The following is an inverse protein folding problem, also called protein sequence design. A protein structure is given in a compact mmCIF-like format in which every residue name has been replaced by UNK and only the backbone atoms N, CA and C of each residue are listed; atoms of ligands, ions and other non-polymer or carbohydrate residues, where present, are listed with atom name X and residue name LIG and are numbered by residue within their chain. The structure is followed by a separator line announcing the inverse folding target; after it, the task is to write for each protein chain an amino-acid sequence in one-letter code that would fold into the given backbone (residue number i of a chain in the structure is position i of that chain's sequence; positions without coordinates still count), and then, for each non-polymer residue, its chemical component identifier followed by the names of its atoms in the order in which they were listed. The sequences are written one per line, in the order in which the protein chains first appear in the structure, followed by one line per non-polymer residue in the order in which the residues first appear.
data_IF_111844821580
#
_entry.id   IF_111844821580
#
_cell.length_a   1.000
_cell.length_b   1.000
_cell.length_c   1.000
_cell.angle_alpha   90.00
_cell.angle_beta   90.00
_cell.angle_gamma   90.00
#
_symmetry.space_group_name_H-M   'P 1'
#
loop_
_entity.id
_entity.type
_entity.pdbx_description
1 polymer ?
#
# COMPACT_ATOMS: atom_id res chain seq x y z
N UNK A 1 16.00 32.93 4.15
CA UNK A 1 14.19 33.23 4.12
C UNK A 1 13.93 32.84 3.16
N UNK A 2 13.97 33.70 2.05
CA UNK A 2 13.51 33.43 0.86
C UNK A 2 13.35 31.74 -0.01
N UNK A 3 14.41 31.71 0.13
CA UNK A 3 15.24 30.59 -0.88
C UNK A 3 14.55 29.21 0.02
N UNK A 4 14.67 29.18 1.24
CA UNK A 4 14.45 28.52 2.55
C UNK A 4 12.91 28.10 2.25
N UNK A 5 12.32 28.91 2.03
CA UNK A 5 10.82 29.05 2.65
C UNK A 5 10.33 28.02 0.93
N UNK A 6 10.65 28.56 -0.30
CA UNK A 6 10.71 27.61 -1.59
C UNK A 6 11.14 26.57 -1.52
N UNK A 7 12.21 25.99 -1.12
CA UNK A 7 12.83 24.72 -1.35
C UNK A 7 11.95 24.02 -0.48
N UNK A 8 11.10 24.25 1.04
CA UNK A 8 11.07 23.79 1.87
C UNK A 8 9.13 23.21 1.27
N UNK A 9 8.74 24.38 0.89
CA UNK A 9 7.44 24.23 0.23
C UNK A 9 7.12 23.06 -0.97
N UNK A 10 8.16 23.05 -2.02
CA UNK A 10 8.88 22.16 -2.55
C UNK A 10 8.79 20.91 -1.88
N UNK A 11 9.23 20.98 -1.04
CA UNK A 11 9.74 19.30 0.00
C UNK A 11 7.92 18.66 0.16
N UNK A 12 7.48 20.19 0.68
CA UNK A 12 5.75 19.80 1.29
C UNK A 12 5.52 19.08 0.24
N UNK A 13 5.02 19.83 -0.46
CA UNK A 13 3.95 19.46 -1.87
C UNK A 13 4.76 18.17 -2.75
N UNK A 14 5.78 17.34 -2.15
CA UNK A 14 6.22 16.70 -3.11
C UNK A 14 5.67 15.05 -1.79
N UNK A 15 5.55 15.47 -0.71
CA UNK A 15 5.47 15.08 0.83
C UNK A 15 4.02 14.46 0.63
N UNK A 16 3.36 15.39 0.57
CA UNK A 16 1.65 15.61 0.00
C UNK A 16 1.07 15.29 -1.12
N UNK A 17 2.18 14.56 -2.22
CA UNK A 17 1.38 14.13 -3.65
C UNK A 17 1.65 12.30 -3.65
N UNK A 18 2.85 11.79 -2.71
CA UNK A 18 3.36 10.91 -2.27
C UNK A 18 2.40 9.96 -1.06
N UNK A 19 1.71 11.13 -0.17
CA UNK A 19 0.48 10.49 0.86
C UNK A 19 -0.67 10.16 0.31
N UNK A 20 -1.24 11.35 -1.22
CA UNK A 20 -2.04 10.96 -1.71
C UNK A 20 -1.80 9.59 -2.61
N UNK A 21 -0.87 9.62 -3.31
CA UNK A 21 -0.31 8.55 -3.93
C UNK A 21 -0.46 6.70 -3.02
N UNK A 22 -0.10 7.31 -1.84
CA UNK A 22 0.36 6.22 -0.41
C UNK A 22 -1.82 6.14 -0.81
N UNK A 23 -2.28 6.96 -0.30
CA UNK A 23 -4.09 6.70 -0.09
C UNK A 23 -4.42 6.30 -1.46
N UNK A 24 -4.61 6.59 -2.55
CA UNK A 24 -4.87 5.66 -3.67
C UNK A 24 -4.64 4.64 -4.19
N UNK A 25 -3.52 4.27 -3.65
CA UNK A 25 -2.95 3.02 -3.57
C UNK A 25 -3.89 1.85 -2.35
N UNK A 26 -3.98 2.48 -1.84
CA UNK A 26 -5.05 1.71 -0.45
C UNK A 26 -6.12 1.47 -1.00
N UNK A 27 -7.35 2.79 -1.24
CA UNK A 27 -8.60 2.37 -2.08
C UNK A 27 -8.51 1.75 -3.46
N UNK A 28 -7.48 1.70 -4.55
CA UNK A 28 -7.47 0.73 -5.72
C UNK A 28 -7.63 -0.28 -5.14
N UNK A 29 -6.43 -0.86 -4.13
CA UNK A 29 -6.40 -2.14 -3.59
C UNK A 29 -7.69 -2.84 -2.99
N UNK A 30 -8.21 -1.71 -1.78
CA UNK A 30 -9.42 -2.10 -1.43
C UNK A 30 -10.98 -2.26 -2.38
N UNK A 31 -10.22 -1.42 -3.47
CA UNK A 31 -11.46 -1.55 -4.56
C UNK A 31 -11.71 -2.82 -5.16
N UNK A 32 -10.38 -3.30 -5.76
CA UNK A 32 -9.75 -4.64 -6.21
C UNK A 32 -10.27 -5.99 -5.32
N UNK A 33 -10.27 -5.48 -3.91
CA UNK A 33 -10.41 -6.78 -2.93
C UNK A 33 -11.65 -7.20 -2.88
N UNK A 34 -12.82 -5.89 -2.89
CA UNK A 34 -13.92 -5.79 -2.92
C UNK A 34 -14.72 -6.70 -4.41
N UNK A 35 -14.08 -5.92 -5.36
CA UNK A 35 -14.50 -7.32 -6.90
C UNK A 35 -14.05 -8.17 -6.73
N UNK A 36 -13.08 -8.45 -6.01
CA UNK A 36 -12.74 -10.05 -6.45
C UNK A 36 -13.95 -10.85 -5.44
N UNK A 37 -13.86 -10.22 -4.37
CA UNK A 37 -15.23 -11.11 -3.96
C UNK A 37 -16.68 -11.02 -4.62
N UNK A 38 -16.88 -10.23 -5.24
CA UNK A 38 -18.44 -10.65 -5.85
C UNK A 38 -18.16 -11.36 -6.90
N UNK A 39 -16.82 -11.53 -7.62
CA UNK A 39 -16.84 -12.98 -8.42
C UNK A 39 -16.63 -14.08 -7.70
N UNK A 40 -15.93 -14.29 -6.26
CA UNK A 40 -16.35 -15.49 -5.52
C UNK A 40 -17.55 -15.90 -5.66
N UNK A 41 -18.33 -14.89 -4.97
CA UNK A 41 -19.77 -15.61 -4.85
C UNK A 41 -20.61 -15.64 -5.94
N UNK A 42 -20.54 -15.02 -7.29
CA UNK A 42 -20.90 -15.49 -8.57
C UNK A 42 -20.15 -16.88 -9.01
N UNK A 43 -18.79 -17.25 -8.40
CA UNK A 43 -18.63 -18.72 -9.04
C UNK A 43 -19.31 -19.85 -8.14
N UNK A 44 -19.15 -19.41 -6.42
CA UNK A 44 -20.04 -20.22 -6.22
C UNK A 44 -21.18 -20.94 -6.57
N UNK A 45 -22.19 -19.73 -7.01
CA UNK A 45 -23.05 -20.22 -7.79
C UNK A 45 -23.39 -21.07 -8.95
N UNK A 46 -22.25 -21.29 -9.57
CA UNK A 46 -21.96 -21.80 -11.03
C UNK A 46 -20.89 -22.89 -10.58
N UNK A 47 -20.58 -23.03 -9.43
CA UNK A 47 -19.75 -23.94 -8.57
C UNK A 47 -20.52 -25.18 -8.83
N UNK A 48 -21.45 -25.58 -8.74
CA UNK A 48 -22.35 -26.98 -8.58
C UNK A 48 -23.07 -27.53 -9.54
N UNK A 49 -22.64 -26.60 -10.65
CA UNK A 49 -23.15 -27.22 -12.22
C UNK A 49 -21.72 -27.39 -13.17
N UNK A 50 -20.44 -27.63 -12.58
CA UNK A 50 -19.47 -27.46 -12.96
C UNK A 50 -19.17 -29.24 -13.23
N UNK A 51 -18.99 -30.01 -14.19
CA UNK A 51 -18.89 -31.18 -14.84
C UNK A 51 -17.76 -31.41 -14.01
N UNK A 52 -17.61 -32.77 -13.48
CA UNK A 52 -16.13 -33.28 -13.02
C UNK A 52 -15.28 -34.35 -13.56
N UNK A 53 -15.43 -32.75 -14.41
CA UNK A 53 -14.24 -32.95 -15.80
C UNK A 53 -13.08 -32.72 -15.45
N UNK A 54 -11.52 -33.68 -15.60
CA UNK A 54 -10.51 -33.07 -15.39
C UNK A 54 -9.85 -31.88 -15.37
N UNK A 55 -10.32 -31.09 -16.86
CA UNK A 55 -10.18 -30.27 -17.28
C UNK A 55 -10.79 -29.30 -16.72
N UNK A 56 -11.64 -28.87 -16.15
CA UNK A 56 -12.24 -28.11 -15.09
C UNK A 56 -11.98 -28.02 -14.29
N UNK A 57 -11.68 -29.20 -13.17
CA UNK A 57 -10.85 -29.40 -12.07
C UNK A 57 -9.82 -28.67 -12.02
N UNK A 58 -8.75 -28.92 -13.06
CA UNK A 58 -7.69 -27.83 -13.17
C UNK A 58 -7.48 -26.51 -13.17
N UNK A 59 -8.89 -26.25 -13.95
CA UNK A 59 -8.30 -24.39 -14.00
C UNK A 59 -9.79 -23.75 -12.71
N UNK A 60 -10.25 -24.59 -12.05
CA UNK A 60 -10.82 -24.52 -10.59
C UNK A 60 -9.87 -24.62 -9.79
N UNK A 61 -8.72 -25.33 -9.85
CA UNK A 61 -7.31 -25.24 -9.04
C UNK A 61 -6.57 -24.15 -9.22
N UNK A 62 -6.32 -23.86 -10.16
CA UNK A 62 -5.25 -22.41 -10.62
C UNK A 62 -6.34 -21.18 -10.25
N UNK A 63 -7.71 -21.02 -10.24
CA UNK A 63 -8.24 -20.37 -10.06
C UNK A 63 -8.22 -19.74 -8.86
N UNK A 64 -7.87 -20.84 -7.68
CA UNK A 64 -8.31 -20.77 -6.43
C UNK A 64 -6.85 -19.69 -5.96
N UNK A 65 -5.75 -20.90 -6.65
CA UNK A 65 -3.92 -20.27 -6.51
C UNK A 65 -4.08 -18.77 -6.97
N UNK A 66 -4.46 -18.29 -7.75
CA UNK A 66 -4.57 -17.20 -8.32
C UNK A 66 -5.10 -15.84 -7.34
N UNK A 67 -6.36 -16.69 -7.05
CA UNK A 67 -7.18 -15.85 -6.16
C UNK A 67 -6.52 -15.47 -4.48
N UNK A 68 -5.93 -16.55 -3.69
CA UNK A 68 -5.41 -16.83 -2.92
C UNK A 68 -4.33 -15.70 -2.67
N UNK A 69 -3.15 -15.98 -4.24
CA UNK A 69 -2.13 -14.76 -4.42
C UNK A 69 -2.61 -13.24 -4.63
N UNK A 70 -3.85 -13.00 -5.47
CA UNK A 70 -4.37 -11.92 -5.60
C UNK A 70 -4.54 -11.43 -4.28
N UNK A 71 -5.41 -11.71 -2.80
CA UNK A 71 -5.70 -11.37 -1.76
C UNK A 71 -4.39 -11.12 -0.92
N UNK A 72 -3.16 -12.15 -1.15
CA UNK A 72 -2.11 -11.55 -0.04
C UNK A 72 -1.73 -10.67 -0.45
N UNK A 73 -1.34 -10.17 -2.07
CA UNK A 73 -1.00 -9.28 -2.85
C UNK A 73 -1.30 -7.81 -2.03
N UNK A 74 -2.70 -7.69 -2.29
CA UNK A 74 -4.09 -6.73 -1.98
C UNK A 74 -3.41 -6.30 -0.62
N UNK A 75 -3.59 -7.23 0.49
CA UNK A 75 -3.47 -7.22 1.86
C UNK A 75 -2.16 -6.50 2.51
N UNK A 76 -1.04 -7.11 1.55
CA UNK A 76 0.40 -6.11 1.43
C UNK A 76 0.21 -4.83 0.76
N UNK A 77 -0.36 -4.32 0.22
CA UNK A 77 -0.90 -3.02 -0.07
C UNK A 77 -1.05 -2.31 0.94
N UNK A 78 -2.33 -2.97 1.43
CA UNK A 78 -3.25 -2.02 2.63
C UNK A 78 -2.41 -2.14 4.03
N UNK A 79 -1.93 -3.00 4.44
CA UNK A 79 -1.20 -3.36 5.96
C UNK A 79 0.22 -2.04 6.20
N UNK A 80 -0.46 -0.91 7.16
CA UNK A 80 0.49 0.10 6.98
C UNK A 80 1.96 -0.45 7.42
N UNK A 81 2.92 -0.70 6.97
CA UNK A 81 4.46 -0.53 7.33
C UNK A 81 5.39 -0.08 7.36
N UNK A 82 5.55 0.38 8.43
CA UNK A 82 6.74 1.46 8.93
C UNK A 82 8.05 1.20 8.73
N UNK A 83 8.21 1.83 7.51
CA UNK A 83 9.86 1.91 7.10
C UNK A 83 10.82 2.65 8.27
N UNK A 84 11.65 2.23 8.87
CA UNK A 84 12.63 2.31 9.60
C UNK A 84 14.03 3.18 8.81
N UNK A 85 13.70 4.53 8.96
CA UNK A 85 15.35 5.08 8.18
C UNK A 85 16.09 5.15 8.94
N UNK A 86 17.23 4.75 8.54
CA UNK A 86 18.71 4.78 9.17
C UNK A 86 18.92 6.42 9.74
N UNK A 87 19.79 6.36 10.32
CA UNK A 87 20.00 7.76 10.94
C UNK A 87 21.40 7.89 10.83
N UNK A 88 21.50 9.53 11.07
CA UNK A 88 22.51 9.95 10.18
C UNK A 88 23.54 10.71 11.90
N UNK A 89 24.72 10.45 11.65
CA UNK A 89 25.47 10.33 13.00
C UNK A 89 25.80 12.05 13.49
N UNK A 90 25.12 12.85 12.49
CA UNK A 90 24.96 14.14 13.76
C UNK A 90 23.79 14.92 13.97
N UNK A 91 22.74 13.19 13.72
CA UNK A 91 21.50 13.12 14.59
C UNK A 91 21.36 12.85 16.26
N UNK A 92 22.74 11.77 16.25
CA UNK A 92 22.88 11.12 17.86
C UNK A 92 23.80 12.67 18.97
N UNK A 93 24.33 13.60 18.17
CA UNK A 93 24.81 14.30 18.84
C UNK A 93 24.26 15.58 19.34
N UNK A 94 22.79 15.88 18.44
CA UNK A 94 22.51 17.13 18.75
C UNK A 94 20.92 16.45 19.38
N UNK A 95 20.62 15.16 20.28
CA UNK A 95 19.61 14.89 20.81
C UNK A 95 18.20 14.28 20.06
N UNK A 96 18.38 14.94 19.20
CA UNK A 96 16.95 14.81 17.81
C UNK A 96 16.97 13.20 18.14
N UNK A 97 16.21 12.89 19.29
CA UNK A 97 15.89 11.56 19.07
C UNK A 97 14.73 10.86 18.79
N UNK A 98 13.55 11.70 18.16
CA UNK A 98 12.04 11.40 17.84
C UNK A 98 11.87 12.39 16.48
N UNK A 99 11.53 11.57 15.51
CA UNK A 99 10.82 11.66 14.25
C UNK A 99 9.32 13.01 14.52
N UNK A 100 9.64 13.89 14.86
CA UNK A 100 8.07 14.70 15.25
C UNK A 100 7.34 14.97 14.71
N UNK A 101 7.10 14.41 13.41
CA UNK A 101 5.92 14.34 12.60
C UNK A 101 4.79 13.01 12.88
N UNK A 102 5.80 12.22 13.38
CA UNK A 102 5.35 10.80 12.82
C UNK A 102 4.49 10.99 14.41
N UNK A 103 3.28 10.22 14.72
CA UNK A 103 2.59 10.04 15.68
C UNK A 103 2.83 8.90 16.76
N UNK A 104 3.90 8.88 16.81
CA UNK A 104 4.41 7.38 18.16
C UNK A 104 5.90 8.63 18.07
N UNK A 105 6.00 9.96 17.18
CA UNK A 105 6.90 10.41 17.99
C UNK A 105 6.80 11.79 19.04
N UNK A 106 5.24 12.28 18.17
CA UNK A 106 4.38 12.85 18.94
C UNK A 106 3.83 12.83 19.89
N UNK A 107 3.45 11.52 20.49
CA UNK A 107 2.99 10.92 21.56
C UNK A 107 4.30 10.85 22.92
N UNK A 108 5.21 10.47 22.28
CA UNK A 108 6.47 10.21 23.47
C UNK A 108 6.88 11.75 23.99
N UNK A 109 6.19 12.79 23.68
CA UNK A 109 6.41 13.83 24.60
C UNK A 109 5.31 14.37 25.60
N UNK A 110 5.93 14.41 26.95
CA UNK A 110 4.95 14.36 28.15
C UNK A 110 4.01 15.29 28.15
N UNK A 111 3.83 16.37 27.65
CA UNK A 111 3.35 17.42 27.26
C UNK A 111 3.15 18.44 25.87
N UNK A 112 2.38 18.86 25.26
CA UNK A 112 2.10 19.98 24.62
C UNK A 112 3.23 20.84 24.44
N UNK A 113 3.47 21.34 25.29
CA UNK A 113 4.58 22.54 26.16
C UNK A 113 5.85 21.93 25.81
N UNK A 114 6.07 20.93 25.59
CA UNK A 114 7.42 20.06 25.59
C UNK A 114 7.81 20.33 23.62
N UNK A 115 6.48 19.85 23.28
CA UNK A 115 6.17 19.38 21.72
C UNK A 115 6.87 20.68 21.41
N UNK A 116 6.18 21.53 21.51
CA UNK A 116 6.02 23.04 21.39
C UNK A 116 7.46 23.70 20.99
N UNK A 117 8.27 23.87 22.23
CA UNK A 117 9.28 24.06 22.69
C UNK A 117 10.39 23.05 21.78
N UNK A 118 10.08 21.98 21.60
CA UNK A 118 11.09 21.23 20.48
C UNK A 118 10.87 21.90 19.50
N UNK A 119 9.60 21.67 19.00
CA UNK A 119 9.37 22.33 17.43
C UNK A 119 10.17 23.83 17.53
N UNK A 120 10.05 24.94 18.27
CA UNK A 120 10.70 25.73 17.95
C UNK A 120 12.03 26.06 18.37
N UNK A 121 12.80 25.00 19.13
CA UNK A 121 14.05 24.78 18.86
C UNK A 121 14.82 23.99 17.50
N UNK A 122 14.05 23.41 17.14
CA UNK A 122 14.37 22.92 15.31
C UNK A 122 13.96 23.59 14.76
N UNK A 123 13.01 24.54 14.50
CA UNK A 123 13.16 25.54 13.76
C UNK A 123 13.87 26.94 14.06
N UNK A 124 14.65 26.86 14.78
CA UNK A 124 16.07 27.92 14.38
C UNK A 124 17.02 27.24 13.48
N UNK A 125 17.07 25.92 13.21
CA UNK A 125 18.16 25.81 12.44
C UNK A 125 16.98 25.13 11.04
N UNK A 126 17.71 25.84 10.12
CA UNK A 126 16.65 25.75 8.61
C UNK A 126 17.44 24.44 8.39
N UNK A 127 18.51 23.99 8.32
CA UNK A 127 19.12 23.04 7.65
C UNK A 127 18.24 21.61 8.67
N UNK A 128 18.42 21.42 9.89
CA UNK A 128 17.78 20.57 10.89
C UNK A 128 16.32 20.39 10.19
N UNK A 129 15.60 21.13 10.17
CA UNK A 129 13.97 21.33 10.05
C UNK A 129 14.02 20.69 8.02
N UNK A 130 14.77 21.09 7.15
CA UNK A 130 14.81 20.45 5.99
C UNK A 130 15.52 18.96 5.84
N UNK A 131 16.39 18.51 6.77
CA UNK A 131 16.58 17.37 6.81
C UNK A 131 15.74 16.16 7.47
N UNK A 132 14.95 16.88 8.24
CA UNK A 132 13.88 16.33 9.17
C UNK A 132 12.85 16.08 7.56
N UNK A 133 12.07 16.99 6.94
CA UNK A 133 11.49 16.80 6.14
C UNK A 133 11.79 16.07 5.03
N UNK A 134 13.42 16.18 4.59
CA UNK A 134 13.45 15.57 3.75
C UNK A 134 13.46 13.75 3.96
N UNK A 135 13.91 13.07 5.52
CA UNK A 135 14.12 12.14 5.46
C UNK A 135 12.34 11.44 5.76
N UNK A 136 11.86 11.96 6.10
CA UNK A 136 10.21 12.13 5.83
C UNK A 136 9.69 11.48 4.35
N UNK A 137 9.88 12.21 3.10
CA UNK A 137 9.99 12.11 2.22
C UNK A 137 10.63 10.90 1.60
N UNK A 138 11.82 10.30 1.76
CA UNK A 138 12.73 9.61 1.86
C UNK A 138 11.82 8.18 2.30
N UNK A 139 11.48 8.34 3.17
CA UNK A 139 10.87 7.21 3.75
C UNK A 139 9.28 6.91 3.42
N UNK A 140 8.36 7.82 3.15
CA UNK A 140 7.23 7.63 2.46
C UNK A 140 7.37 7.32 0.75
N UNK A 141 8.40 7.95 0.19
CA UNK A 141 8.52 7.27 -1.16
C UNK A 141 8.89 5.69 -1.39
N UNK A 142 10.16 5.32 -0.50
CA UNK A 142 10.00 4.30 0.07
C UNK A 142 8.97 2.87 0.35
N UNK A 143 8.07 3.62 1.31
CA UNK A 143 6.94 2.91 1.40
C UNK A 143 5.89 2.62 0.18
N UNK A 144 5.39 3.82 -0.47
CA UNK A 144 4.89 4.07 -1.78
C UNK A 144 5.38 2.80 -3.42
N UNK A 145 6.54 3.19 -2.89
CA UNK A 145 7.68 2.83 -4.05
C UNK A 145 6.83 1.00 -3.86
N UNK A 146 6.96 0.64 -2.66
CA UNK A 146 6.45 -0.85 -2.45
C UNK A 146 5.63 -1.27 -2.66
N UNK A 147 4.66 -0.04 -2.21
CA UNK A 147 3.32 -0.94 -2.55
C UNK A 147 2.73 -0.82 -3.54
N UNK A 148 3.16 0.05 -4.41
CA UNK A 148 3.20 -0.01 -6.13
C UNK A 148 2.83 -1.25 -6.15
N UNK A 149 4.60 -1.76 -6.03
CA UNK A 149 5.08 -3.12 -6.48
C UNK A 149 4.30 -4.21 -6.21
N UNK A 150 3.21 -4.32 -4.99
CA UNK A 150 2.66 -5.29 -4.39
C UNK A 150 1.19 -5.10 -5.44
N UNK A 151 0.76 -3.92 -5.34
CA UNK A 151 -0.79 -3.74 -6.04
C UNK A 151 -0.40 -4.14 -7.84
N UNK A 152 0.79 -3.63 -8.29
CA UNK A 152 0.99 -4.05 -9.62
C UNK A 152 0.93 -5.43 -9.98
N UNK A 153 1.38 -6.56 -9.12
CA UNK A 153 1.25 -7.87 -9.04
C UNK A 153 0.19 -8.52 -8.29
N UNK A 154 -1.12 -7.77 -7.64
CA UNK A 154 -1.60 -8.25 -7.33
C UNK A 154 -2.77 -8.20 -8.19
N UNK A 155 -2.61 -6.74 -9.20
CA UNK A 155 -3.60 -6.45 -10.02
C UNK A 155 -3.15 -7.85 -11.07
N UNK A 156 -1.84 -8.37 -11.38
CA UNK A 156 -1.59 -9.33 -12.61
C UNK A 156 -2.29 -10.36 -12.19
N UNK A 157 -2.24 -11.08 -10.68
CA UNK A 157 -2.92 -11.87 -10.40
C UNK A 157 -4.53 -11.87 -10.38
N UNK A 158 -4.82 -10.63 -9.91
CA UNK A 158 -6.13 -10.86 -10.32
C UNK A 158 -7.25 -11.15 -11.44
N UNK A 159 -6.04 -10.24 -12.94
CA UNK A 159 -7.02 -10.58 -14.01
C UNK A 159 -6.82 -12.09 -14.33
N UNK A 160 -5.16 -12.22 -13.72
CA UNK A 160 -5.25 -14.05 -14.20
C UNK A 160 -6.44 -15.23 -13.69
N UNK A 161 -6.95 -14.33 -12.19
CA UNK A 161 -7.68 -15.10 -11.49
C UNK A 161 -9.73 -14.78 -12.15
N UNK A 162 -9.77 -14.00 -12.54
CA UNK A 162 -10.79 -13.49 -12.92
C UNK A 162 -10.87 -14.39 -14.76
N UNK A 163 -9.83 -14.06 -15.58
CA UNK A 163 -9.92 -15.13 -16.68
C UNK A 163 -9.97 -16.71 -16.55
N UNK A 164 -9.40 -16.99 -15.73
CA UNK A 164 -9.23 -18.28 -15.20
C UNK A 164 -10.81 -18.66 -15.03
N UNK A 165 -11.66 -17.84 -14.22
CA UNK A 165 -13.00 -18.04 -13.35
C UNK A 165 -13.57 -17.96 -14.69
N UNK A 166 -13.60 -16.75 -15.36
CA UNK A 166 -14.94 -16.98 -16.80
C UNK A 166 -14.87 -17.96 -17.81
N UNK A 167 -13.28 -18.61 -17.54
CA UNK A 167 -12.96 -19.94 -19.04
C UNK A 167 -13.68 -20.92 -18.24
N UNK A 168 -13.45 -21.03 -16.80
CA UNK A 168 -14.11 -22.13 -15.89
C UNK A 168 -15.79 -22.32 -16.19
N UNK A 169 -16.45 -21.04 -16.05
CA UNK A 169 -17.86 -20.81 -16.62
C UNK A 169 -18.12 -21.34 -17.84
N UNK A 170 -17.74 -20.44 -18.94
CA UNK A 170 -17.67 -20.75 -20.47
C UNK A 170 -17.54 -22.66 -20.55
N UNK A 171 -16.90 -23.29 -20.03
CA UNK A 171 -16.54 -24.93 -19.78
C UNK A 171 -17.71 -25.32 -19.18
N UNK A 172 -18.18 -24.95 -18.37
CA UNK A 172 -19.81 -25.66 -18.12
C UNK A 172 -20.65 -25.28 -18.91
N UNK A 173 -20.88 -24.16 -19.43
CA UNK A 173 -21.91 -24.05 -20.83
C UNK A 173 -21.85 -24.64 -21.67
N UNK A 174 -20.20 -24.82 -22.19
CA UNK A 174 -20.70 -25.30 -23.57
C UNK A 174 -20.93 -27.19 -23.30
N UNK A 175 -19.94 -27.65 -22.09
CA UNK A 175 -20.37 -29.12 -21.26
C UNK A 175 -22.03 -29.50 -21.52
N UNK A 176 -22.73 -28.30 -21.22
CA UNK A 176 -24.70 -28.03 -20.85
C UNK A 176 -25.00 -28.92 -22.13
N UNK A 177 -24.61 -27.53 -23.19
CA UNK A 177 -25.28 -27.47 -24.36
C UNK A 177 -24.80 -28.26 -25.30
N UNK A 178 -23.90 -29.19 -25.15
CA UNK A 178 -22.84 -30.24 -25.92
C UNK A 178 -23.73 -31.56 -25.49
N UNK A 179 -24.29 -31.62 -24.29
CA UNK A 179 -24.90 -32.66 -23.42
C UNK A 179 -26.40 -32.78 -24.13
#
# INVERSE_FOLDING_TARGET
MKAFTEKLTVLLRILDTEQQNLQRSDSKATALLSTLGVFMVFFIVHFDKVSANVASLVLVFFYFIAAVLTIFSLLMVIRPKLVKVPREPKEEERGFQINPTFFGGISRFRTPGNYARYLADLAEDDHAVYTMFSKQLYAISKINMRKTKWLSRGMLFFITAITLELLSIISVYLDFTLS
#
